data_IF_200870938220
#
_entry.id   IF_200870938220
#
_cell.length_a   1.000
_cell.length_b   1.000
_cell.length_c   1.000
_cell.angle_alpha   90.00
_cell.angle_beta   90.00
_cell.angle_gamma   90.00
#
_symmetry.space_group_name_H-M   'P 1'
#
loop_
_entity.id
_entity.type
_entity.pdbx_description
1 polymer ?
#
# COMPACT_ATOMS: atom_id res chain seq x y z
N UNK A 1 40.64 -39.34 -32.92
CA UNK A 1 40.07 -39.32 -31.63
C UNK A 1 39.01 -38.13 -31.78
N UNK A 2 38.22 -38.24 -31.32
CA UNK A 2 36.97 -37.16 -31.62
C UNK A 2 36.16 -36.64 -30.01
N UNK A 3 37.24 -35.28 -29.72
CA UNK A 3 36.87 -34.26 -28.83
C UNK A 3 35.50 -34.21 -28.25
N UNK A 4 34.62 -34.46 -29.24
CA UNK A 4 33.25 -33.61 -29.45
C UNK A 4 32.41 -34.89 -28.23
N UNK A 5 32.38 -36.14 -27.98
CA UNK A 5 32.10 -37.07 -27.58
C UNK A 5 32.06 -37.34 -26.26
N UNK A 6 33.01 -36.39 -25.76
CA UNK A 6 33.00 -36.24 -24.41
C UNK A 6 33.09 -35.26 -23.21
N UNK A 7 32.25 -34.41 -24.20
CA UNK A 7 31.08 -33.37 -23.40
C UNK A 7 30.24 -33.73 -21.90
N UNK A 8 30.47 -34.29 -20.74
CA UNK A 8 29.23 -34.39 -20.21
C UNK A 8 29.12 -32.98 -19.53
N UNK A 9 27.52 -33.10 -19.51
CA UNK A 9 26.50 -31.81 -19.36
C UNK A 9 26.96 -31.36 -17.91
N UNK A 10 27.77 -30.78 -17.64
CA UNK A 10 27.80 -30.27 -16.23
C UNK A 10 26.26 -30.15 -15.82
N UNK A 11 25.42 -29.96 -14.98
CA UNK A 11 24.22 -30.20 -14.14
C UNK A 11 23.97 -28.46 -14.01
N UNK A 12 23.42 -28.06 -14.55
CA UNK A 12 23.27 -26.48 -14.15
C UNK A 12 23.30 -26.24 -12.68
N UNK A 13 23.37 -25.50 -11.82
CA UNK A 13 22.95 -24.89 -10.85
C UNK A 13 21.46 -24.86 -11.11
N UNK A 14 20.67 -25.64 -10.23
CA UNK A 14 19.05 -25.14 -9.87
C UNK A 14 19.07 -23.56 -9.39
N UNK A 15 17.94 -22.78 -10.44
CA UNK A 15 18.08 -21.16 -10.28
C UNK A 15 17.42 -21.22 -9.24
N UNK A 16 18.19 -20.52 -8.26
CA UNK A 16 17.73 -19.90 -7.08
C UNK A 16 16.39 -19.72 -6.93
N UNK A 17 15.47 -20.12 -5.28
CA UNK A 17 13.97 -19.93 -5.09
C UNK A 17 13.82 -18.95 -4.99
N UNK A 18 13.62 -17.38 -6.18
CA UNK A 18 13.65 -16.17 -5.86
C UNK A 18 12.30 -15.86 -5.35
N UNK A 19 10.69 -16.62 -5.34
CA UNK A 19 9.59 -15.98 -5.48
C UNK A 19 8.79 -16.23 -4.40
N UNK A 20 9.80 -16.22 -3.43
CA UNK A 20 8.71 -16.74 -2.01
C UNK A 20 8.16 -15.18 -1.31
N UNK A 21 9.00 -14.38 -1.81
CA UNK A 21 8.27 -13.38 -0.75
C UNK A 21 7.50 -11.93 -1.66
N UNK A 22 7.02 -12.44 -2.70
CA UNK A 22 6.40 -11.74 -3.92
C UNK A 22 4.84 -11.15 -3.77
N UNK A 23 4.87 -12.30 -2.96
CA UNK A 23 3.32 -12.27 -2.28
C UNK A 23 2.83 -11.34 -1.03
N UNK A 24 3.94 -10.90 -0.01
CA UNK A 24 3.85 -10.03 0.75
C UNK A 24 3.42 -8.13 0.19
N UNK A 25 3.91 -8.21 -0.94
CA UNK A 25 3.66 -7.10 -1.32
C UNK A 25 2.04 -7.03 -1.72
N UNK A 26 1.34 -7.88 -2.40
CA UNK A 26 -0.06 -8.00 -2.72
C UNK A 26 -0.71 -7.90 -1.19
N UNK A 27 -0.58 -8.58 0.23
CA UNK A 27 -0.95 -8.76 1.56
C UNK A 27 -0.84 -6.75 2.18
N UNK A 28 0.23 -6.44 1.96
CA UNK A 28 0.54 -5.15 2.55
C UNK A 28 -0.46 -4.17 1.77
N UNK A 29 -0.10 -4.41 0.08
CA UNK A 29 -1.30 -4.01 -0.57
C UNK A 29 -2.37 -3.42 -0.58
N UNK A 30 -3.41 -4.63 0.52
CA UNK A 30 -4.69 -4.86 0.51
C UNK A 30 -4.98 -4.19 1.67
N UNK A 31 -3.80 -4.88 2.67
CA UNK A 31 -4.27 -3.95 3.74
C UNK A 31 -3.88 -2.55 4.00
N UNK A 32 -3.12 -1.48 3.29
CA UNK A 32 -3.11 -0.34 3.00
C UNK A 32 -4.41 0.33 2.16
N UNK A 33 -4.92 -0.67 1.18
CA UNK A 33 -6.16 -0.08 0.43
C UNK A 33 -7.16 -0.02 1.54
N UNK A 34 -7.30 -1.48 2.29
CA UNK A 34 -8.77 -1.49 3.11
C UNK A 34 -8.38 0.05 3.88
N UNK A 35 -7.45 -0.04 4.78
CA UNK A 35 -6.96 1.30 5.46
C UNK A 35 -7.63 2.77 4.56
N UNK A 36 -6.84 2.77 3.56
CA UNK A 36 -7.27 3.92 2.72
C UNK A 36 -8.64 4.44 2.18
N UNK A 37 -9.33 3.03 2.17
CA UNK A 37 -10.98 2.91 2.32
C UNK A 37 -12.06 3.54 3.32
N UNK A 38 -11.37 2.80 4.73
CA UNK A 38 -11.88 3.12 5.84
C UNK A 38 -11.80 4.54 6.27
N UNK A 39 -10.57 5.43 6.30
CA UNK A 39 -9.95 6.79 6.46
C UNK A 39 -11.24 7.43 5.58
N UNK A 40 -11.22 6.82 4.39
CA UNK A 40 -11.92 7.53 3.37
C UNK A 40 -13.12 7.91 3.53
N UNK A 41 -13.99 6.98 4.15
CA UNK A 41 -15.11 6.46 4.75
C UNK A 41 -15.49 7.41 6.11
N UNK A 42 -14.34 7.60 6.90
CA UNK A 42 -14.48 8.60 8.27
C UNK A 42 -14.57 10.19 7.67
N UNK A 43 -13.98 10.29 6.61
CA UNK A 43 -13.72 11.63 5.93
C UNK A 43 -15.31 12.01 5.07
N UNK A 44 -15.75 10.99 5.11
CA UNK A 44 -17.28 10.98 4.27
C UNK A 44 -18.24 11.12 5.32
N UNK A 45 -17.93 10.75 6.47
CA UNK A 45 -18.99 10.83 7.84
C UNK A 45 -18.34 11.86 7.98
N UNK A 46 -17.60 12.54 8.42
CA UNK A 46 -17.23 13.68 8.69
C UNK A 46 -17.55 14.93 8.05
N UNK A 47 -17.44 15.23 7.04
CA UNK A 47 -18.33 15.74 5.95
C UNK A 47 -19.42 16.03 6.00
N UNK A 48 -20.45 14.99 6.23
CA UNK A 48 -21.67 14.82 6.51
C UNK A 48 -22.04 14.64 7.91
N UNK A 49 -21.99 14.75 9.01
CA UNK A 49 -21.88 14.92 10.00
C UNK A 49 -21.39 16.84 10.70
N UNK A 50 -20.76 17.53 9.71
CA UNK A 50 -19.96 18.82 9.98
C UNK A 50 -19.22 18.86 11.36
N UNK A 51 -18.51 17.46 11.44
CA UNK A 51 -17.83 17.18 12.76
C UNK A 51 -16.74 16.47 12.54
N UNK A 52 -15.36 17.44 12.93
CA UNK A 52 -14.22 16.42 12.66
C UNK A 52 -13.84 16.32 14.11
N UNK A 53 -13.70 14.49 14.29
CA UNK A 53 -13.02 14.47 15.75
C UNK A 53 -11.10 13.93 16.05
N UNK A 54 -10.44 14.59 16.09
CA UNK A 54 -9.20 14.65 15.99
C UNK A 54 -8.82 13.81 17.30
N UNK A 55 -8.56 12.35 17.17
CA UNK A 55 -7.95 11.60 18.35
C UNK A 55 -6.71 11.79 18.24
N UNK A 56 -6.17 12.86 18.79
CA UNK A 56 -4.52 12.59 19.26
C UNK A 56 -3.91 12.04 20.48
N UNK A 57 -2.87 11.97 20.14
CA UNK A 57 -2.42 10.41 20.50
C UNK A 57 -1.90 10.86 22.17
N UNK A 58 -1.59 11.59 22.17
CA UNK A 58 -1.01 12.87 23.53
C UNK A 58 -2.07 13.82 23.86
N UNK A 59 -3.42 13.77 24.01
CA UNK A 59 -3.81 15.24 24.33
C UNK A 59 -5.44 15.19 24.37
N UNK A 60 -5.74 16.13 25.08
CA UNK A 60 -7.49 16.43 25.00
C UNK A 60 -7.91 15.60 23.43
N UNK A 61 -9.48 15.68 23.57
CA UNK A 61 -9.92 15.20 22.11
C UNK A 61 -10.29 15.98 21.43
N UNK A 62 -9.92 16.75 20.23
CA UNK A 62 -10.14 18.10 20.16
C UNK A 62 -11.51 17.37 19.02
N UNK A 63 -12.70 18.68 19.02
CA UNK A 63 -13.54 18.27 18.26
C UNK A 63 -13.74 19.70 17.47
N UNK A 64 -13.30 19.55 16.32
CA UNK A 64 -13.78 20.69 15.42
C UNK A 64 -15.09 20.73 14.15
N UNK A 65 -16.23 21.52 15.49
CA UNK A 65 -17.30 21.95 14.38
C UNK A 65 -17.21 22.63 13.03
N UNK A 66 -17.73 22.26 12.15
CA UNK A 66 -18.12 23.64 11.25
C UNK A 66 -18.83 24.62 11.62
N UNK A 67 -19.70 24.57 12.36
CA UNK A 67 -20.37 26.09 12.81
C UNK A 67 -19.36 26.40 13.78
N UNK A 68 -18.74 26.42 14.32
CA UNK A 68 -18.13 26.69 15.64
C UNK A 68 -16.41 27.41 15.18
N UNK A 69 -15.72 26.67 14.31
CA UNK A 69 -14.40 27.12 14.00
C UNK A 69 -14.32 26.49 12.42
N UNK A 70 -14.82 27.08 11.34
CA UNK A 70 -15.16 26.97 9.92
C UNK A 70 -13.28 26.51 9.10
N UNK A 71 -12.74 27.25 9.57
CA UNK A 71 -11.14 27.62 9.06
C UNK A 71 -10.53 26.41 9.86
N UNK A 72 -10.64 26.05 10.82
CA UNK A 72 -9.73 25.02 11.16
C UNK A 72 -10.22 23.14 10.93
N UNK A 73 -11.61 23.27 10.46
CA UNK A 73 -11.98 22.10 9.85
C UNK A 73 -11.89 21.76 8.75
N UNK A 74 -12.25 22.89 7.92
CA UNK A 74 -11.69 22.28 6.79
C UNK A 74 -9.73 22.55 6.43
N UNK A 75 -9.07 23.34 7.01
CA UNK A 75 -7.53 22.72 6.90
C UNK A 75 -6.80 21.23 7.47
N UNK A 76 -8.42 21.11 8.67
CA UNK A 76 -7.69 19.60 9.52
C UNK A 76 -8.63 18.40 8.13
N UNK A 77 -9.54 18.89 7.62
CA UNK A 77 -10.12 17.85 6.82
C UNK A 77 -9.30 17.93 5.62
N UNK A 78 -8.53 18.75 4.81
CA UNK A 78 -7.51 18.54 3.56
C UNK A 78 -6.42 17.71 3.97
N UNK A 79 -5.70 18.32 5.42
CA UNK A 79 -4.92 17.41 6.27
C UNK A 79 -4.98 15.84 5.96
N UNK A 80 -6.03 15.34 6.64
CA UNK A 80 -6.52 14.37 6.80
C UNK A 80 -6.02 13.66 5.40
N UNK A 81 -7.53 14.38 4.71
CA UNK A 81 -7.51 13.96 2.78
C UNK A 81 -6.19 13.89 2.14
N UNK A 82 -5.60 14.37 2.31
CA UNK A 82 -3.80 14.41 1.62
C UNK A 82 -3.36 13.40 2.03
N UNK A 83 -3.40 13.06 3.72
CA UNK A 83 -2.39 12.08 4.01
C UNK A 83 -3.55 10.54 3.43
N UNK A 84 -4.18 10.31 3.38
CA UNK A 84 -5.73 9.65 3.03
C UNK A 84 -5.03 9.17 1.20
N UNK A 85 -5.03 10.15 0.77
CA UNK A 85 -4.80 9.88 -0.68
C UNK A 85 -2.91 9.86 -0.73
N UNK A 86 -2.07 9.97 0.17
CA UNK A 86 -0.75 9.49 -0.28
C UNK A 86 -1.04 7.91 0.28
N UNK A 87 -1.87 7.40 1.47
CA UNK A 87 -1.45 5.94 1.57
C UNK A 87 -2.07 5.14 0.40
N UNK A 88 -3.40 5.88 -0.03
CA UNK A 88 -3.78 5.40 -1.59
C UNK A 88 -2.91 5.09 -2.50
N UNK A 89 -2.36 6.05 -2.45
CA UNK A 89 -1.28 6.24 -3.80
C UNK A 89 0.20 5.14 -3.56
N UNK A 90 0.55 4.56 -2.13
CA UNK A 90 1.16 4.02 -1.85
C UNK A 90 0.71 2.26 -1.98
N UNK A 91 -0.53 2.28 -1.44
CA UNK A 91 -1.11 1.04 -1.83
C UNK A 91 -1.20 0.69 -3.35
N UNK A 92 -1.41 1.43 -3.90
CA UNK A 92 -1.60 0.81 -5.22
C UNK A 92 -0.22 0.86 -5.87
N UNK A 93 0.89 1.49 -5.83
CA UNK A 93 2.23 1.43 -5.80
C UNK A 93 2.63 -0.04 -5.33
N UNK A 94 2.34 -0.60 -4.43
CA UNK A 94 3.09 -1.55 -3.42
C UNK A 94 1.88 -3.11 -4.52
N UNK A 95 0.71 -2.75 -4.73
CA UNK A 95 0.00 -4.02 -5.22
C UNK A 95 0.96 -3.77 -6.74
N UNK A 96 1.37 -2.40 -7.41
CA UNK A 96 1.59 -2.93 -8.65
C UNK A 96 3.17 -3.38 -8.56
N UNK A 97 4.41 -3.40 -7.57
CA UNK A 97 5.12 -3.64 -7.64
C UNK A 97 5.50 -5.39 -7.05
N UNK A 98 4.04 -5.60 -6.23
CA UNK A 98 4.15 -7.12 -6.16
C UNK A 98 3.49 -7.74 -7.45
N UNK A 99 2.63 -7.25 -8.34
CA UNK A 99 2.01 -7.67 -9.93
C UNK A 99 3.65 -7.73 -10.72
N UNK A 100 3.91 -6.49 -10.58
CA UNK A 100 5.37 -6.83 -11.63
C UNK A 100 6.70 -8.05 -11.15
N UNK A 101 6.45 -8.05 -9.54
CA UNK A 101 7.61 -9.23 -9.30
C UNK A 101 6.58 -10.77 -9.43
N UNK A 102 5.58 -10.80 -9.22
CA UNK A 102 5.10 -12.34 -9.83
C UNK A 102 4.93 -12.47 -11.24
N UNK A 103 4.95 -11.53 -12.23
CA UNK A 103 4.82 -11.59 -13.56
C UNK A 103 6.85 -11.90 -14.07
N UNK A 104 7.36 -11.57 -13.14
CA UNK A 104 8.90 -11.75 -13.66
C UNK A 104 8.93 -13.53 -13.04
N UNK A 105 8.34 -13.53 -11.86
CA UNK A 105 8.62 -15.20 -11.80
C UNK A 105 8.17 -15.99 -12.05
N UNK A 106 6.78 -16.11 -12.99
CA UNK A 106 6.18 -16.25 -14.15
C UNK A 106 6.52 -16.79 -14.98
N UNK A 107 7.75 -16.69 -15.80
CA UNK A 107 8.39 -16.59 -17.08
C UNK A 107 9.91 -17.55 -16.62
N UNK A 108 9.60 -18.92 -17.10
CA UNK A 108 10.89 -19.84 -17.36
C UNK A 108 11.23 -19.62 -18.44
N UNK A 109 13.14 -18.98 -18.15
CA UNK A 109 13.82 -18.71 -19.51
C UNK A 109 14.62 -20.51 -18.96
#
# INVERSE_FOLDING_TARGET
MNQKRTRVRLPHPKPGKTGRGAWVFLLIGGVLLALTALLGWTLVSALLEGVIVTRNRAGPKLVYSQLQQPTQFYIELLWQGTSTLLLGALAVATLWIGRVLMGAQKKPR
#
